data_IF_300133008469
#
_entry.id   IF_300133008469
#
_cell.length_a   1.000
_cell.length_b   1.000
_cell.length_c   1.000
_cell.angle_alpha   90.00
_cell.angle_beta   90.00
_cell.angle_gamma   90.00
#
_symmetry.space_group_name_H-M   'P 1'
#
loop_
_entity.id
_entity.type
_entity.pdbx_description
1 polymer ?
#
# COMPACT_ATOMS: atom_id res chain seq x y z
N UNK A 1 -3.00 -23.14 -26.71
CA UNK A 1 -4.20 -21.53 -26.53
C UNK A 1 -3.29 -20.94 -25.34
N UNK A 2 -2.71 -19.81 -25.91
CA UNK A 2 -1.46 -19.45 -24.50
C UNK A 2 -2.77 -18.32 -23.79
N UNK A 3 -2.99 -18.65 -22.62
CA UNK A 3 -3.33 -17.82 -21.58
C UNK A 3 -2.61 -17.04 -21.04
N UNK A 4 -1.94 -16.52 -21.60
CA UNK A 4 -1.05 -15.06 -21.84
C UNK A 4 -1.78 -13.89 -21.91
N UNK A 5 -2.07 -12.94 -20.82
CA UNK A 5 -3.12 -11.95 -21.27
C UNK A 5 -1.37 -11.14 -21.73
N UNK A 6 -1.02 -11.10 -22.48
CA UNK A 6 0.14 -9.91 -23.17
C UNK A 6 -0.31 -8.43 -22.93
N UNK A 7 0.34 -7.80 -21.35
CA UNK A 7 -0.06 -6.65 -21.27
C UNK A 7 0.19 -5.83 -22.70
N UNK A 8 -0.60 -4.89 -22.87
CA UNK A 8 0.08 -3.65 -24.30
C UNK A 8 1.11 -2.90 -23.46
N UNK A 9 2.41 -3.02 -23.76
CA UNK A 9 3.67 -2.32 -23.83
C UNK A 9 2.94 -0.74 -23.19
N UNK A 10 3.77 -0.05 -21.59
CA UNK A 10 2.95 1.44 -21.04
C UNK A 10 1.45 1.17 -20.96
N UNK A 11 0.69 0.04 -21.24
CA UNK A 11 -0.78 0.37 -20.78
C UNK A 11 -1.13 -0.33 -19.70
N UNK A 12 -0.78 -0.31 -18.43
CA UNK A 12 -1.33 -1.02 -17.29
C UNK A 12 -2.72 -0.13 -16.94
N UNK A 13 -3.49 -0.90 -17.45
CA UNK A 13 -5.21 -0.24 -17.20
C UNK A 13 -5.42 -0.93 -16.03
N UNK A 14 -4.88 -2.08 -15.51
CA UNK A 14 -5.15 -2.74 -14.74
C UNK A 14 -4.56 -2.23 -13.16
N UNK A 15 -3.60 -1.61 -13.20
CA UNK A 15 -3.49 -0.44 -11.93
C UNK A 15 -4.17 0.46 -11.87
N UNK A 16 -4.64 1.08 -12.70
CA UNK A 16 -5.55 2.22 -11.73
C UNK A 16 -7.01 1.58 -11.34
N UNK A 17 -7.08 0.48 -12.31
CA UNK A 17 -8.51 -0.27 -11.27
C UNK A 17 -8.06 -0.71 -10.19
N UNK A 18 -6.94 -1.50 -9.79
CA UNK A 18 -7.02 -1.53 -8.60
C UNK A 18 -6.65 -0.69 -7.09
N UNK A 19 -5.63 0.50 -7.67
CA UNK A 19 -5.40 1.38 -6.80
C UNK A 19 -6.74 2.28 -6.96
N UNK A 20 -7.47 2.34 -8.20
CA UNK A 20 -9.34 3.12 -7.25
C UNK A 20 -9.93 2.23 -6.24
N UNK A 21 -9.81 0.88 -6.61
CA UNK A 21 -10.51 -0.14 -5.82
C UNK A 21 -9.89 0.17 -4.14
N UNK A 22 -8.21 0.12 -3.85
CA UNK A 22 -7.73 0.19 -2.74
C UNK A 22 -8.15 1.71 -2.32
N UNK A 23 -7.95 2.48 -2.79
CA UNK A 23 -8.41 4.18 -2.73
C UNK A 23 -9.73 4.39 -2.06
N UNK A 24 -10.55 3.73 -2.85
CA UNK A 24 -12.17 3.57 -2.33
C UNK A 24 -12.16 3.22 -1.13
N UNK A 25 -11.36 1.87 -0.85
CA UNK A 25 -11.61 0.97 0.12
C UNK A 25 -10.95 2.01 1.71
N UNK A 26 -9.59 2.61 1.24
CA UNK A 26 -9.37 3.38 2.37
C UNK A 26 -9.92 4.57 2.71
N UNK A 27 -10.95 5.57 1.76
CA UNK A 27 -11.45 6.73 1.81
C UNK A 27 -12.73 6.41 2.52
N UNK A 28 -13.11 4.99 2.23
CA UNK A 28 -14.42 4.86 3.22
C UNK A 28 -14.30 4.13 4.76
N UNK A 29 -12.94 3.63 4.66
CA UNK A 29 -12.88 3.05 6.60
C UNK A 29 -12.40 4.32 7.11
N UNK A 30 -11.45 5.40 6.59
CA UNK A 30 -11.63 6.46 7.04
C UNK A 30 -12.69 6.86 7.53
N UNK A 31 -13.61 7.14 6.79
CA UNK A 31 -14.90 8.21 7.07
C UNK A 31 -15.58 7.61 7.85
N UNK A 32 -15.56 6.24 7.51
CA UNK A 32 -16.70 5.19 9.04
C UNK A 32 -15.41 5.83 10.52
N UNK A 33 -13.92 5.27 10.22
CA UNK A 33 -13.73 5.42 11.60
C UNK A 33 -13.80 7.30 12.39
N UNK A 34 -13.82 8.06 11.14
CA UNK A 34 -14.39 9.75 11.72
C UNK A 34 -15.35 10.15 11.82
N UNK A 35 -16.34 9.29 11.37
CA UNK A 35 -17.70 9.38 11.72
C UNK A 35 -17.67 8.66 13.00
N UNK A 36 -17.35 7.81 13.23
CA UNK A 36 -17.57 6.43 14.56
C UNK A 36 -17.22 7.40 15.64
N UNK A 37 -16.03 8.33 15.49
CA UNK A 37 -15.27 8.82 16.69
C UNK A 37 -16.07 10.13 17.05
N UNK A 38 -16.63 10.53 15.81
CA UNK A 38 -17.53 11.71 16.35
C UNK A 38 -18.71 11.71 17.37
N UNK A 39 -19.26 10.22 16.74
CA UNK A 39 -20.66 9.85 17.59
C UNK A 39 -20.21 9.47 18.67
N UNK A 40 -18.75 8.72 19.55
CA UNK A 40 -18.41 8.35 21.18
C UNK A 40 -17.99 9.91 21.40
N UNK A 41 -17.73 10.62 20.82
CA UNK A 41 -17.37 11.85 21.29
C UNK A 41 -18.33 12.59 21.93
N UNK A 42 -19.42 12.32 21.20
CA UNK A 42 -20.57 13.26 21.61
C UNK A 42 -21.18 12.46 22.42
N UNK A 43 -21.58 11.17 22.25
CA UNK A 43 -22.08 10.22 23.64
C UNK A 43 -21.07 10.43 24.98
N UNK A 44 -19.95 10.43 24.80
CA UNK A 44 -19.31 10.52 26.44
C UNK A 44 -18.97 11.86 26.70
N UNK A 45 -19.43 13.04 26.21
CA UNK A 45 -19.72 14.71 26.73
C UNK A 45 -21.50 14.33 27.27
N UNK A 46 -22.56 13.46 26.59
CA UNK A 46 -23.43 13.32 27.56
C UNK A 46 -23.77 11.94 28.45
N UNK A 47 -22.38 11.39 28.90
CA UNK A 47 -22.61 10.56 30.00
C UNK A 47 -22.06 8.95 29.81
N UNK A 48 -21.92 8.35 29.75
CA UNK A 48 -21.63 7.11 29.16
C UNK A 48 -22.44 6.59 28.06
N UNK A 49 -21.60 5.97 27.33
CA UNK A 49 -21.77 5.33 25.34
C UNK A 49 -22.64 4.23 25.92
N UNK A 50 -23.82 4.00 25.10
CA UNK A 50 -24.41 2.85 25.43
C UNK A 50 -23.19 1.74 24.70
N UNK A 51 -24.23 0.75 25.22
CA UNK A 51 -22.59 -0.86 24.72
C UNK A 51 -23.21 -1.07 23.19
N UNK A 52 -24.19 -0.86 22.61
CA UNK A 52 -25.01 -0.88 21.44
C UNK A 52 -23.84 0.28 19.70
N UNK A 53 -23.89 1.77 20.92
CA UNK A 53 -23.38 2.39 19.89
C UNK A 53 -21.59 1.97 20.61
N UNK A 54 -21.11 1.42 21.20
CA UNK A 54 -19.35 0.80 21.42
C UNK A 54 -19.63 -0.03 20.31
N UNK A 55 -20.39 -1.17 20.32
CA UNK A 55 -20.70 -2.36 19.36
C UNK A 55 -20.30 -1.85 18.42
N UNK A 56 -21.25 -0.94 18.12
CA UNK A 56 -21.46 -0.49 16.61
C UNK A 56 -20.32 0.25 15.84
N UNK A 57 -19.55 0.97 16.90
CA UNK A 57 -18.28 1.59 16.25
C UNK A 57 -17.14 0.80 16.77
N UNK A 58 -17.09 -0.41 16.23
CA UNK A 58 -15.85 -1.68 16.10
C UNK A 58 -15.86 -1.66 14.38
N UNK A 59 -14.86 -0.73 14.54
CA UNK A 59 -14.52 -0.33 13.06
C UNK A 59 -13.09 -0.76 12.38
N UNK A 60 -11.72 -0.63 13.28
CA UNK A 60 -10.84 -1.02 13.42
C UNK A 60 -10.19 -2.04 13.34
N UNK A 61 -8.96 -2.26 12.68
CA UNK A 61 -8.12 -3.36 13.02
C UNK A 61 -6.85 -3.12 14.47
N UNK A 62 -6.27 -3.89 13.95
CA UNK A 62 -5.01 -4.00 15.34
C UNK A 62 -4.29 -2.86 14.91
N UNK A 63 -3.35 -2.30 13.89
CA UNK A 63 -2.85 -1.35 13.32
C UNK A 63 -3.63 -0.42 12.02
N UNK A 64 -2.81 0.69 11.87
CA UNK A 64 -3.79 1.92 10.92
C UNK A 64 -3.40 0.94 9.10
N UNK A 65 -2.29 0.23 8.89
CA UNK A 65 -2.24 0.00 7.58
C UNK A 65 -3.11 -1.20 6.96
N UNK A 66 -4.39 -0.60 5.83
CA UNK A 66 -5.03 -1.69 5.81
C UNK A 66 -4.53 -2.02 4.12
N UNK A 67 -4.00 -1.45 3.27
CA UNK A 67 -3.91 -1.93 2.27
C UNK A 67 -2.20 -2.18 2.02
N UNK A 68 -1.79 -3.38 1.39
CA UNK A 68 -0.46 -3.57 1.15
C UNK A 68 -0.46 -3.87 -0.14
N UNK A 69 0.92 -3.38 -0.80
CA UNK A 69 1.10 -3.37 -2.45
C UNK A 69 2.57 -3.81 -2.87
N UNK A 70 2.67 -4.83 -3.06
CA UNK A 70 3.92 -5.42 -3.76
C UNK A 70 4.07 -5.22 -5.04
N UNK A 71 5.21 -4.55 -5.72
CA UNK A 71 5.90 -4.69 -6.72
C UNK A 71 7.08 -5.05 -6.95
N UNK A 72 7.44 -5.27 -8.33
CA UNK A 72 9.17 -5.82 -8.35
C UNK A 72 10.25 -4.46 -8.24
N UNK A 73 9.95 -3.73 -9.06
CA UNK A 73 11.08 -2.30 -9.02
C UNK A 73 10.22 -1.29 -8.91
N UNK A 74 11.66 -0.34 -8.45
CA UNK A 74 11.23 0.95 -8.14
C UNK A 74 10.27 1.97 -9.17
N UNK A 75 10.96 1.94 -10.28
CA UNK A 75 9.57 2.07 -11.99
C UNK A 75 8.27 1.64 -11.59
N UNK A 76 7.77 0.70 -11.09
CA UNK A 76 6.86 0.39 -11.14
C UNK A 76 6.18 0.95 -9.81
N UNK A 77 6.60 0.98 -8.62
CA UNK A 77 6.28 2.37 -7.67
C UNK A 77 6.02 3.57 -7.81
N UNK A 78 6.97 4.00 -8.35
CA UNK A 78 6.75 5.24 -9.13
C UNK A 78 5.64 5.40 -10.29
N UNK A 79 5.57 4.45 -11.05
CA UNK A 79 3.86 4.81 -11.88
C UNK A 79 2.63 4.60 -11.09
N UNK A 80 2.16 3.79 -9.92
CA UNK A 80 1.64 3.40 -8.78
C UNK A 80 1.43 4.53 -8.18
N UNK A 81 2.52 5.47 -7.55
CA UNK A 81 2.31 6.40 -6.86
C UNK A 81 1.56 7.97 -8.14
N UNK A 82 2.52 7.72 -8.94
CA UNK A 82 1.93 8.83 -9.84
C UNK A 82 0.30 8.33 -9.93
N UNK A 83 -0.08 7.92 -10.98
CA UNK A 83 -1.62 7.28 -10.84
C UNK A 83 -2.69 7.51 -9.59
N UNK A 84 -1.82 6.75 -8.60
CA UNK A 84 -2.44 7.33 -7.16
C UNK A 84 -2.78 8.67 -7.04
N UNK A 85 -1.50 9.46 -7.23
CA UNK A 85 -2.02 10.85 -7.11
C UNK A 85 -2.99 11.26 -8.07
N UNK A 86 -2.98 11.03 -9.54
CA UNK A 86 -4.28 11.42 -10.30
C UNK A 86 -4.94 11.08 -9.89
N UNK A 87 -5.56 10.24 -9.18
CA UNK A 87 -6.98 9.32 -8.87
C UNK A 87 -7.44 10.42 -7.72
N UNK A 88 -6.53 10.77 -6.94
CA UNK A 88 -6.87 11.49 -6.13
C UNK A 88 -7.04 13.08 -5.95
N UNK A 89 -6.27 13.26 -7.31
CA UNK A 89 -6.36 15.19 -7.40
C UNK A 89 -6.90 15.31 -8.58
N UNK A 90 -6.97 14.24 -9.47
CA UNK A 90 -7.39 14.52 -10.86
C UNK A 90 -6.43 15.24 -11.65
N UNK A 91 -6.57 15.64 -12.95
CA UNK A 91 -5.39 16.53 -13.93
C UNK A 91 -5.26 17.37 -13.69
N UNK A 92 -5.95 18.78 -12.91
CA UNK A 92 -5.91 19.62 -13.02
C UNK A 92 -5.48 20.49 -11.31
N UNK A 93 -5.59 18.22 -10.27
CA UNK A 93 -5.65 19.16 -8.96
C UNK A 93 -4.53 19.82 -8.28
N UNK A 94 -5.42 20.65 -7.49
CA UNK A 94 -4.32 21.53 -6.29
C UNK A 94 -4.23 20.73 -5.21
N UNK A 95 -3.73 19.20 -5.37
CA UNK A 95 -3.50 18.62 -4.08
C UNK A 95 -1.63 18.57 -3.87
N UNK A 96 -1.59 18.53 -2.02
CA UNK A 96 -0.10 18.78 -1.77
C UNK A 96 0.38 17.20 -1.93
N UNK A 97 1.80 17.05 -2.26
CA UNK A 97 2.70 15.77 -1.90
C UNK A 97 3.82 15.89 -1.18
N UNK A 98 3.85 15.50 -0.10
CA UNK A 98 4.65 15.69 0.89
C UNK A 98 5.41 14.65 0.75
N UNK A 99 7.23 15.55 0.72
CA UNK A 99 8.34 14.77 -0.03
C UNK A 99 8.58 13.99 -0.92
N UNK A 100 7.79 15.04 -1.95
CA UNK A 100 7.97 14.44 -3.52
C UNK A 100 8.93 14.46 -4.39
N UNK A 101 10.22 15.48 -4.11
CA UNK A 101 11.02 15.92 -4.49
C UNK A 101 11.81 15.15 -4.48
N UNK A 102 12.19 13.96 -2.67
CA UNK A 102 13.00 12.95 -2.54
C UNK A 102 12.29 11.70 -2.79
N UNK A 103 10.72 11.61 -3.28
CA UNK A 103 10.56 9.96 -3.89
C UNK A 103 10.98 10.40 -5.38
N UNK A 104 10.70 11.72 -6.10
CA UNK A 104 11.46 11.88 -7.70
C UNK A 104 12.57 11.47 -7.57
N UNK A 105 13.87 12.07 -7.03
CA UNK A 105 14.95 11.67 -6.71
C UNK A 105 15.53 10.27 -6.47
N UNK A 106 14.95 9.04 -5.84
CA UNK A 106 14.69 7.82 -5.62
C UNK A 106 14.22 7.11 -6.58
N UNK A 107 12.90 6.98 -6.82
CA UNK A 107 12.60 6.28 -8.14
C UNK A 107 11.88 6.49 -9.41
N UNK A 108 12.36 8.05 -9.56
CA UNK A 108 12.34 8.09 -11.21
C UNK A 108 13.34 7.50 -11.92
N UNK A 109 12.84 7.19 -12.99
CA UNK A 109 13.79 6.37 -14.16
C UNK A 109 14.39 7.06 -15.11
N UNK A 110 15.84 6.86 -15.14
CA UNK A 110 16.66 7.73 -16.49
C UNK A 110 15.78 6.99 -18.09
N UNK A 111 16.04 8.19 -18.89
CA UNK A 111 15.64 7.73 -19.96
C UNK A 111 16.10 6.86 -20.76
N UNK A 112 15.45 5.65 -21.32
CA UNK A 112 15.55 4.70 -21.77
C UNK A 112 16.76 4.53 -23.17
N UNK A 113 17.98 3.60 -23.39
CA UNK A 113 18.78 3.71 -23.96
C UNK A 113 18.51 3.63 -25.55
N UNK A 114 18.97 4.16 -26.65
CA UNK A 114 18.12 3.39 -27.98
C UNK A 114 19.08 2.01 -27.82
N UNK A 115 17.80 1.35 -28.77
CA UNK A 115 18.62 -0.16 -28.65
C UNK A 115 18.48 -0.44 -30.22
N UNK A 116 20.18 -0.77 -30.38
CA UNK A 116 20.63 -0.96 -32.05
C UNK A 116 19.71 -2.16 -32.12
N UNK A 117 19.71 -3.25 -31.64
CA UNK A 117 19.07 -4.57 -31.58
C UNK A 117 17.57 -4.49 -31.20
N UNK A 118 16.75 -5.47 -32.45
CA UNK A 118 15.42 -5.87 -32.48
C UNK A 118 15.12 -6.64 -31.45
N UNK A 119 14.44 -5.88 -30.02
CA UNK A 119 14.25 -6.67 -28.63
C UNK A 119 12.87 -6.85 -28.42
N UNK A 120 12.28 -7.46 -28.26
CA UNK A 120 10.74 -7.31 -27.60
C UNK A 120 10.45 -6.54 -26.63
N UNK A 121 9.39 -6.03 -26.80
CA UNK A 121 9.03 -4.36 -26.07
C UNK A 121 8.62 -5.17 -24.53
N UNK A 122 8.86 -6.37 -24.14
CA UNK A 122 8.83 -6.45 -22.61
C UNK A 122 9.81 -6.70 -22.12
N UNK A 123 10.97 -7.17 -23.00
CA UNK A 123 12.00 -7.35 -22.39
C UNK A 123 12.71 -6.17 -22.85
N UNK A 124 12.62 -5.08 -23.73
CA UNK A 124 12.86 -3.86 -22.67
C UNK A 124 12.17 -3.13 -21.96
N UNK A 125 10.83 -3.11 -21.87
CA UNK A 125 10.69 -2.82 -20.44
C UNK A 125 11.23 -3.39 -19.09
N UNK A 126 11.35 -4.70 -18.69
CA UNK A 126 11.95 -5.46 -18.18
C UNK A 126 13.57 -4.83 -17.79
N UNK A 127 14.23 -4.71 -18.76
CA UNK A 127 15.75 -3.98 -18.44
C UNK A 127 16.03 -2.67 -18.52
N UNK A 128 14.76 -1.45 -18.85
CA UNK A 128 14.68 -0.26 -18.70
C UNK A 128 14.68 0.15 -17.58
N UNK A 129 14.65 1.39 -16.98
CA UNK A 129 14.40 2.25 -15.95
C UNK A 129 14.99 1.98 -14.90
N UNK A 130 14.27 2.36 -13.77
CA UNK A 130 14.95 1.95 -12.13
C UNK A 130 14.27 0.83 -11.71
N UNK A 131 15.02 -0.29 -11.66
CA UNK A 131 15.10 -1.68 -11.79
C UNK A 131 15.67 -1.99 -10.27
N UNK A 132 15.86 -1.08 -9.48
CA UNK A 132 16.25 -1.26 -8.14
C UNK A 132 15.07 -2.06 -7.52
N UNK A 133 15.27 -3.12 -7.05
CA UNK A 133 14.61 -4.09 -6.12
C UNK A 133 14.61 -4.10 -4.40
N UNK A 134 14.72 -2.61 -3.99
CA UNK A 134 15.12 -2.83 -2.60
C UNK A 134 14.59 -1.72 -2.04
N UNK A 135 13.32 -1.55 -2.19
CA UNK A 135 12.58 -0.50 -1.96
C UNK A 135 11.15 -0.45 -0.39
N UNK A 136 10.88 0.45 0.18
CA UNK A 136 9.87 0.46 0.76
C UNK A 136 9.11 1.88 0.96
N UNK A 137 7.52 2.19 0.97
CA UNK A 137 7.40 3.23 0.96
C UNK A 137 6.20 3.01 2.03
N UNK A 138 5.98 4.25 3.01
CA UNK A 138 4.50 4.32 3.94
C UNK A 138 3.94 5.18 2.84
N UNK A 139 2.63 5.34 2.40
CA UNK A 139 1.75 6.28 1.75
C UNK A 139 0.40 6.29 3.12
N UNK A 140 0.45 7.96 3.33
CA UNK A 140 -0.43 8.21 4.58
C UNK A 140 -1.64 8.97 3.23
N UNK A 141 -2.73 9.00 3.41
CA UNK A 141 -3.70 9.88 2.65
C UNK A 141 -4.41 10.98 4.16
N UNK A 142 -4.52 12.22 3.36
CA UNK A 142 -5.32 13.00 4.06
C UNK A 142 -5.87 13.64 3.22
N UNK A 143 -7.17 14.57 3.23
CA UNK A 143 -7.64 15.04 2.53
C UNK A 143 -7.65 16.01 0.90
N UNK A 144 -6.52 16.69 1.21
CA UNK A 144 -6.24 16.71 -0.37
C UNK A 144 -4.63 16.76 -0.09
N UNK A 145 -3.63 16.00 0.61
CA UNK A 145 -2.44 15.56 0.87
C UNK A 145 -2.23 14.25 0.37
N UNK A 146 -1.19 13.99 -0.27
CA UNK A 146 -0.67 12.22 -0.21
C UNK A 146 0.86 12.52 0.41
N UNK A 147 0.59 11.81 1.48
CA UNK A 147 2.12 11.74 2.67
C UNK A 147 2.90 10.35 1.96
N UNK A 148 3.85 10.72 1.72
CA UNK A 148 5.23 9.69 1.32
C UNK A 148 5.87 9.15 2.32
N UNK A 149 6.86 8.33 2.34
CA UNK A 149 7.51 8.02 3.23
C UNK A 149 7.02 8.41 4.92
N UNK A 150 5.52 7.95 5.03
CA UNK A 150 4.85 7.89 6.62
C UNK A 150 5.38 6.78 6.94
N UNK A 151 5.61 7.03 8.30
CA UNK A 151 6.11 5.49 9.62
C UNK A 151 4.47 4.68 8.96
N UNK A 152 5.03 3.23 8.98
CA UNK A 152 4.08 2.20 8.63
C UNK A 152 3.37 1.76 9.46
N UNK A 153 3.24 2.55 10.58
CA UNK A 153 2.26 2.45 11.77
C UNK A 153 1.03 3.75 11.61
N UNK A 154 1.70 4.54 10.71
CA UNK A 154 0.94 6.03 10.44
C UNK A 154 0.41 6.04 8.81
N UNK A 155 0.81 4.93 8.54
CA UNK A 155 0.42 4.63 6.70
C UNK A 155 -0.71 4.21 6.58
N UNK A 156 -1.47 4.14 5.47
CA UNK A 156 -2.49 3.61 4.99
C UNK A 156 -2.74 2.31 4.41
N UNK A 157 -1.47 2.89 3.13
CA UNK A 157 -0.91 1.78 2.15
C UNK A 157 0.39 1.63 2.79
N UNK A 158 0.66 0.45 2.79
CA UNK A 158 2.32 0.03 2.39
C UNK A 158 2.41 -0.23 1.04
N UNK A 159 3.52 0.15 0.34
CA UNK A 159 3.84 0.07 -1.44
C UNK A 159 5.29 -0.18 -1.02
N UNK A 160 6.09 -1.66 -1.15
CA UNK A 160 7.25 -2.19 -1.57
C UNK A 160 7.36 -3.09 -2.25
N UNK A 161 8.76 -3.55 -2.32
CA UNK A 161 9.50 -5.15 -2.73
C UNK A 161 9.20 -6.08 -2.01
N UNK A 162 9.25 -7.21 -2.17
CA UNK A 162 9.23 -8.14 -1.29
C UNK A 162 10.38 -8.42 -0.78
N UNK A 163 11.41 -8.11 -1.31
CA UNK A 163 12.84 -7.79 -0.31
C UNK A 163 12.57 -7.04 0.48
N UNK A 164 12.30 -5.67 0.25
CA UNK A 164 12.10 -4.66 1.28
C UNK A 164 11.40 -4.51 2.29
N UNK A 165 10.48 -5.24 2.29
CA UNK A 165 9.54 -5.46 3.01
C UNK A 165 10.40 -6.96 4.26
N UNK A 166 10.89 -7.77 3.47
CA UNK A 166 11.22 -9.22 4.42
C UNK A 166 11.99 -8.54 4.98
N UNK A 167 12.92 -7.36 4.44
CA UNK A 167 14.09 -6.65 5.71
C UNK A 167 13.38 -6.37 6.60
N UNK A 168 11.72 -6.22 6.96
CA UNK A 168 11.13 -5.78 8.39
C UNK A 168 10.68 -6.56 8.62
N UNK A 169 10.68 -7.77 8.43
CA UNK A 169 9.64 -8.92 9.04
C UNK A 169 10.85 -9.87 9.56
N UNK A 170 11.85 -10.41 9.03
CA UNK A 170 12.76 -11.01 9.28
C UNK A 170 14.05 -10.22 9.91
N UNK A 171 14.51 -8.80 9.89
CA UNK A 171 15.67 -8.47 10.13
C UNK A 171 15.60 -7.34 11.23
N UNK A 172 16.92 -7.07 11.61
CA UNK A 172 17.40 -6.42 12.80
C UNK A 172 16.71 -5.39 12.66
N UNK A 173 16.04 -4.44 12.20
CA UNK A 173 15.00 -3.01 12.51
C UNK A 173 14.30 -3.44 13.32
N UNK A 174 14.03 -4.49 14.19
CA UNK A 174 12.56 -4.56 15.13
C UNK A 174 11.72 -5.22 14.38
N UNK A 175 11.24 -6.50 14.99
CA UNK A 175 10.49 -7.46 14.54
C UNK A 175 8.81 -6.47 14.28
N UNK A 176 8.72 -6.31 13.16
CA UNK A 176 7.79 -5.08 13.25
C UNK A 176 6.36 -5.85 12.21
N UNK A 177 6.59 -7.48 12.50
CA UNK A 177 5.40 -8.60 11.89
C UNK A 177 3.75 -7.59 12.10
N UNK A 178 3.50 -7.09 13.28
CA UNK A 178 2.27 -6.53 13.70
C UNK A 178 1.79 -5.62 12.99
N UNK A 179 2.82 -5.44 11.84
CA UNK A 179 2.73 -4.00 11.03
C UNK A 179 1.34 -4.44 9.74
N UNK A 180 1.43 -5.54 9.11
CA UNK A 180 0.78 -6.41 8.24
C UNK A 180 -0.36 -7.34 8.82
N UNK A 181 -0.63 -7.17 10.14
CA UNK A 181 -1.67 -7.81 11.09
C UNK A 181 -2.77 -7.41 10.58
N UNK A 182 -3.35 -6.09 9.94
CA UNK A 182 -4.40 -5.81 9.54
C UNK A 182 -4.73 -5.74 7.74
N UNK A 183 -3.86 -6.12 7.23
CA UNK A 183 -3.85 -5.58 5.84
C UNK A 183 -5.60 -6.72 5.47
N UNK A 184 -7.04 -5.58 4.85
CA UNK A 184 -7.54 -5.87 4.08
C UNK A 184 -7.57 -6.24 2.70
N UNK A 185 -6.67 -5.50 2.04
CA UNK A 185 -6.54 -5.78 0.31
C UNK A 185 -4.65 -5.64 0.52
N UNK A 186 -4.70 -6.80 -0.05
CA UNK A 186 -2.92 -7.33 -0.56
C UNK A 186 -3.04 -7.54 -2.05
N UNK A 187 -2.16 -6.30 -2.78
CA UNK A 187 -1.86 -6.93 -4.31
C UNK A 187 -0.25 -7.37 -4.56
N UNK A 188 -0.45 -8.10 -5.32
CA UNK A 188 1.00 -8.22 -5.85
C UNK A 188 1.02 -8.08 -6.64
N UNK A 189 1.83 -6.95 -7.29
CA UNK A 189 1.43 -6.54 -9.12
C UNK A 189 2.66 -7.03 -9.49
N UNK A 190 2.99 -7.40 -11.08
CA UNK A 190 3.76 -8.21 -11.60
C UNK A 190 4.53 -9.39 -10.87
N UNK A 191 3.43 -10.63 -10.53
CA UNK A 191 3.98 -11.85 -9.70
C UNK A 191 4.92 -12.47 -10.26
N UNK A 192 4.14 -12.47 -12.08
CA UNK A 192 5.49 -13.06 -12.90
C UNK A 192 6.55 -12.87 -12.92
N UNK A 193 7.01 -11.61 -12.80
CA UNK A 193 8.25 -11.21 -12.71
C UNK A 193 8.68 -11.85 -11.01
N UNK A 194 7.88 -11.10 -10.01
CA UNK A 194 8.99 -11.43 -8.87
C UNK A 194 8.77 -13.08 -8.97
N UNK A 195 8.12 -13.85 -9.63
CA UNK A 195 8.51 -15.31 -9.35
C UNK A 195 9.84 -16.00 -10.01
N UNK A 196 10.59 -14.95 -10.53
CA UNK A 196 11.92 -14.67 -11.33
C UNK A 196 13.18 -14.14 -10.42
N UNK A 197 12.54 -13.46 -9.41
CA UNK A 197 13.52 -12.64 -8.54
C UNK A 197 13.76 -13.69 -7.10
N UNK A 198 12.56 -13.84 -6.52
CA UNK A 198 12.95 -14.83 -5.55
C UNK A 198 11.56 -14.57 -5.09
N UNK A 199 10.40 -15.83 -5.31
CA UNK A 199 9.12 -16.43 -4.47
C UNK A 199 9.16 -16.30 -3.38
N UNK A 200 10.42 -16.78 -2.30
CA UNK A 200 10.47 -17.01 -1.21
C UNK A 200 10.04 -15.99 0.33
N UNK A 201 10.19 -14.68 -0.86
CA UNK A 201 10.57 -13.49 0.00
C UNK A 201 8.79 -13.70 0.56
N UNK A 202 8.15 -13.69 -0.75
CA UNK A 202 6.59 -13.83 -0.97
C UNK A 202 5.83 -14.66 0.30
N UNK A 203 6.01 -16.10 -0.16
CA UNK A 203 5.88 -17.01 0.74
C UNK A 203 6.09 -16.49 2.94
N UNK A 204 7.40 -16.02 2.82
CA UNK A 204 7.55 -15.66 4.00
C UNK A 204 6.39 -14.25 4.31
N UNK A 205 6.47 -13.58 3.70
CA UNK A 205 5.72 -12.17 3.99
C UNK A 205 3.98 -12.66 4.25
N UNK A 206 3.69 -13.29 3.52
CA UNK A 206 2.32 -13.94 3.59
C UNK A 206 2.12 -14.85 5.00
N UNK A 207 3.43 -15.46 5.57
CA UNK A 207 3.67 -16.53 6.52
C UNK A 207 3.12 -15.74 7.98
N UNK A 208 3.39 -14.32 7.53
CA UNK A 208 3.45 -13.63 9.05
C UNK A 208 2.23 -12.40 8.83
N UNK A 209 1.79 -12.36 7.89
CA UNK A 209 0.63 -11.67 7.39
C UNK A 209 -0.78 -12.60 8.36
N UNK A 210 -1.40 -11.64 9.00
CA UNK A 210 -2.63 -12.14 9.78
C UNK A 210 -2.45 -12.97 11.37
N UNK A 211 -1.04 -13.31 11.33
CA UNK A 211 -0.58 -13.69 12.68
C UNK A 211 -0.72 -12.94 13.81
N UNK A 212 -1.09 -13.30 15.35
CA UNK A 212 -1.22 -12.59 16.38
C UNK A 212 -0.26 -11.35 16.54
N UNK A 213 -0.94 -10.43 16.27
CA UNK A 213 0.42 -9.13 16.50
C UNK A 213 0.72 -9.10 17.85
N UNK A 214 2.35 -9.15 17.81
CA UNK A 214 2.57 -8.50 18.64
C UNK A 214 2.36 -7.43 19.15
N UNK A 215 2.63 -6.27 19.08
CA UNK A 215 1.90 -4.78 19.61
C UNK A 215 0.51 -5.03 18.70
N UNK A 216 -0.31 -3.65 19.46
CA UNK A 216 -1.79 -3.46 19.41
C UNK A 216 -1.63 -1.87 19.50
N UNK A 217 -2.05 -1.20 18.34
CA UNK A 217 -1.79 -0.15 18.43
C UNK A 217 -3.11 1.34 18.13
N UNK A 218 -4.05 -0.16 18.02
CA UNK A 218 -5.55 0.75 18.30
C UNK A 218 -5.69 0.22 19.60
N UNK A 219 -7.22 1.50 20.07
CA UNK A 219 -8.08 0.88 21.09
C UNK A 219 -8.89 -0.64 20.44
N UNK A 220 -8.67 -1.17 21.72
CA UNK A 220 -8.99 -3.04 21.70
C UNK A 220 -10.51 -2.77 21.69
N UNK A 221 -11.46 -2.36 22.45
CA UNK A 221 -12.74 -1.59 22.23
C UNK A 221 -13.13 -1.49 20.71
N UNK A 222 -12.22 -1.23 20.12
CA UNK A 222 -12.51 -0.56 18.43
C UNK A 222 -12.43 -1.71 17.31
N UNK A 223 -11.36 -2.90 17.96
CA UNK A 223 -11.30 -3.65 17.27
C UNK A 223 -12.61 -4.16 16.70
N UNK A 224 -12.59 -5.04 15.30
CA UNK A 224 -13.56 -5.62 14.58
C UNK A 224 -14.17 -7.05 14.94
N UNK A 225 -14.92 -7.23 15.10
CA UNK A 225 -15.30 -8.95 15.86
C UNK A 225 -14.95 -9.72 15.53
N UNK A 226 -14.51 -9.77 13.91
CA UNK A 226 -13.66 -10.50 12.85
C UNK A 226 -12.48 -10.52 13.15
N UNK A 227 -11.69 -10.25 14.11
CA UNK A 227 -10.14 -10.20 14.60
C UNK A 227 -10.18 -10.76 15.99
N UNK A 228 -11.68 -11.27 16.76
CA UNK A 228 -11.39 -11.38 17.70
C UNK A 228 -12.37 -13.06 17.87
#
# INVERSE_FOLDING_TARGET
MDLYAQPTPKCYSYRTVYLAHALNHVIRTRNLVISNNRKLELASAKGLPSDDLVESSRDQGFVRPTVLILCPFKKDAFDIVHRLERLIFGEEGKGSIWNRDRFNTEFKSEEAPAFKTRMPEEFKELITGNNDDCFRVGIALSKKVLKLYEAFDKSDFILCSPLGLRMILDGEAGKESHLISSIQIAVIDKADIMLQQNWEHLSIIFSHMHNQPSRIDTDISRVRQCYV
#
